data_IF_035069670822
#
_entry.id   IF_035069670822
#
_cell.length_a   1.000
_cell.length_b   1.000
_cell.length_c   1.000
_cell.angle_alpha   90.00
_cell.angle_beta   90.00
_cell.angle_gamma   90.00
#
_symmetry.space_group_name_H-M   'P 1'
#
loop_
_entity.id
_entity.type
_entity.pdbx_description
1 polymer ?
#
# COMPACT_ATOMS: atom_id res chain seq x y z
N UNK A 1 14.88 3.36 -12.38
CA UNK A 1 13.70 3.37 -12.49
C UNK A 1 13.40 2.26 -11.08
N UNK A 2 12.17 2.97 -10.12
CA UNK A 2 12.25 2.64 -9.04
C UNK A 2 10.36 2.57 -9.31
N UNK A 3 9.79 1.66 -9.42
CA UNK A 3 7.88 1.60 -9.23
C UNK A 3 7.98 0.79 -7.63
N UNK A 4 6.37 1.15 -7.95
CA UNK A 4 5.90 1.03 -6.00
C UNK A 4 4.00 0.24 -6.18
N UNK A 5 3.46 -0.54 -5.51
CA UNK A 5 2.36 -0.80 -5.72
C UNK A 5 2.07 -1.75 -4.83
N UNK A 6 1.39 -2.35 -5.39
CA UNK A 6 0.28 -3.51 -4.84
C UNK A 6 0.01 -4.86 -5.57
N UNK A 7 0.16 -6.15 -5.67
CA UNK A 7 0.20 -7.39 -6.30
C UNK A 7 -0.19 -8.60 -5.38
N UNK A 8 -1.30 -9.24 -6.18
CA UNK A 8 -1.51 -10.75 -5.33
C UNK A 8 -0.24 -11.51 -5.33
N UNK A 9 -0.14 -12.78 -4.35
CA UNK A 9 1.24 -13.86 -4.00
C UNK A 9 1.90 -13.84 -5.70
N UNK A 10 2.72 -13.88 -6.66
CA UNK A 10 2.98 -14.84 -7.39
C UNK A 10 3.19 -16.29 -7.26
N UNK A 11 3.09 -17.08 -7.80
CA UNK A 11 3.48 -18.21 -7.53
C UNK A 11 5.09 -18.34 -7.76
N UNK A 12 5.84 -19.11 -7.08
CA UNK A 12 7.16 -19.23 -7.09
C UNK A 12 7.64 -19.99 -8.59
N UNK A 13 7.72 -18.89 -9.39
CA UNK A 13 8.13 -19.27 -11.15
C UNK A 13 9.75 -20.11 -10.87
N UNK A 14 10.10 -21.04 -11.20
CA UNK A 14 11.08 -21.96 -11.40
C UNK A 14 12.00 -20.98 -11.97
N UNK A 15 13.30 -20.12 -11.55
CA UNK A 15 13.74 -18.94 -11.79
C UNK A 15 14.87 -19.65 -12.75
N UNK A 16 15.19 -19.67 -14.29
CA UNK A 16 16.28 -20.13 -14.89
C UNK A 16 16.95 -18.50 -15.36
N UNK A 17 18.26 -18.72 -14.56
CA UNK A 17 18.98 -17.53 -14.54
C UNK A 17 19.57 -16.72 -16.16
N UNK A 18 18.92 -17.72 -16.86
CA UNK A 18 19.63 -17.50 -18.66
C UNK A 18 19.19 -15.93 -19.21
N UNK A 19 17.52 -15.75 -18.50
CA UNK A 19 17.01 -15.11 -19.01
C UNK A 19 16.42 -13.46 -18.23
N UNK A 20 16.90 -13.25 -16.98
CA UNK A 20 16.47 -12.87 -15.70
C UNK A 20 16.25 -11.32 -16.26
N UNK A 21 17.03 -10.59 -16.86
CA UNK A 21 17.09 -9.22 -16.86
C UNK A 21 16.26 -8.65 -17.62
N UNK A 22 16.19 -8.89 -18.82
CA UNK A 22 15.30 -9.09 -19.69
C UNK A 22 13.98 -8.82 -19.56
N UNK A 23 13.62 -9.93 -18.60
CA UNK A 23 12.12 -9.97 -17.98
C UNK A 23 11.38 -9.87 -16.86
N UNK A 24 12.50 -8.63 -16.31
CA UNK A 24 11.83 -7.96 -15.20
C UNK A 24 10.61 -7.38 -15.16
N UNK A 25 9.49 -7.73 -14.66
CA UNK A 25 8.33 -6.61 -14.84
C UNK A 25 8.67 -6.07 -13.57
N UNK A 26 8.23 -4.56 -13.64
CA UNK A 26 7.50 -3.70 -13.17
C UNK A 26 6.40 -3.57 -12.20
N UNK A 27 6.06 -3.34 -11.13
CA UNK A 27 5.14 -3.09 -10.40
C UNK A 27 3.87 -3.04 -11.60
N UNK A 28 2.79 -3.58 -11.10
CA UNK A 28 2.01 -3.46 -12.60
C UNK A 28 1.98 -3.73 -13.72
N UNK A 29 2.63 -4.25 -14.27
CA UNK A 29 3.68 -5.01 -16.01
C UNK A 29 2.69 -6.25 -16.03
N UNK A 30 2.70 -7.34 -15.03
CA UNK A 30 1.77 -8.10 -15.32
C UNK A 30 0.78 -8.30 -15.42
N UNK A 31 0.36 -9.15 -16.67
CA UNK A 31 -1.18 -9.57 -17.31
C UNK A 31 -1.18 -11.09 -17.33
N UNK A 32 -1.88 -11.64 -16.10
CA UNK A 32 -2.65 -12.80 -16.34
C UNK A 32 -3.78 -13.17 -16.56
N UNK A 33 -4.67 -13.43 -17.22
CA UNK A 33 -6.00 -13.79 -16.80
C UNK A 33 -6.34 -14.29 -15.79
N UNK A 34 -7.21 -14.09 -15.23
CA UNK A 34 -7.75 -14.65 -13.42
C UNK A 34 -6.90 -15.75 -12.79
N UNK A 35 -5.51 -14.82 -12.52
CA UNK A 35 -4.33 -15.59 -11.79
C UNK A 35 -3.80 -14.58 -10.64
N UNK A 36 -3.62 -14.15 -11.41
CA UNK A 36 -2.58 -12.95 -11.00
C UNK A 36 -3.19 -11.19 -10.84
N UNK A 37 -3.32 -10.13 -9.73
CA UNK A 37 -3.85 -8.91 -10.21
C UNK A 37 -2.20 -8.12 -9.83
N UNK A 38 -2.24 -7.31 -9.69
CA UNK A 38 -1.22 -6.05 -10.07
C UNK A 38 -1.25 -5.01 -10.29
N UNK A 39 -0.78 -3.69 -9.06
CA UNK A 39 -0.52 -2.39 -9.66
C UNK A 39 0.27 -1.73 -9.01
N UNK A 40 1.24 -0.90 -10.44
CA UNK A 40 1.97 0.34 -9.25
C UNK A 40 2.35 1.14 -10.30
N UNK A 41 2.65 2.42 -9.60
CA UNK A 41 3.17 3.29 -10.05
C UNK A 41 4.79 3.78 -10.02
N UNK A 42 4.86 3.79 -11.23
CA UNK A 42 6.49 3.90 -11.84
C UNK A 42 7.16 5.32 -12.00
N UNK A 43 7.99 5.84 -11.07
CA UNK A 43 8.59 7.03 -10.92
C UNK A 43 9.87 7.63 -11.91
N UNK A 44 9.48 6.88 -13.23
CA UNK A 44 10.51 7.47 -14.03
C UNK A 44 10.16 7.62 -15.12
N UNK A 45 8.33 7.31 -15.54
CA UNK A 45 7.77 7.86 -16.67
C UNK A 45 6.46 8.46 -16.34
N UNK A 46 6.37 8.12 -14.94
CA UNK A 46 4.78 8.75 -14.40
C UNK A 46 3.48 7.89 -14.54
N UNK A 47 3.62 6.92 -15.19
CA UNK A 47 2.67 6.26 -15.44
C UNK A 47 1.80 4.86 -14.48
N UNK A 48 0.80 4.82 -13.98
CA UNK A 48 0.44 3.68 -13.54
C UNK A 48 -0.26 2.62 -14.00
N UNK A 49 0.54 1.60 -14.05
CA UNK A 49 0.47 0.45 -14.74
C UNK A 49 -0.75 -0.48 -13.86
N UNK A 50 -1.47 -1.33 -13.96
CA UNK A 50 -2.61 -2.31 -13.57
C UNK A 50 -3.06 -3.37 -14.48
N UNK A 51 -2.48 -4.30 -14.11
CA UNK A 51 -2.58 -5.83 -14.80
C UNK A 51 -2.18 -5.77 -16.19
N UNK A 52 -0.70 -5.52 -16.39
CA UNK A 52 -0.36 -5.26 -17.70
C UNK A 52 -0.97 -3.84 -18.55
N UNK A 53 -1.79 -3.21 -18.10
CA UNK A 53 -2.08 -1.80 -18.96
C UNK A 53 -1.99 -0.52 -18.34
N UNK A 54 -0.89 -0.04 -19.05
CA UNK A 54 -0.56 1.44 -18.53
C UNK A 54 -0.84 2.59 -18.70
N UNK A 55 -1.76 3.52 -18.11
CA UNK A 55 -1.94 4.79 -18.33
C UNK A 55 -1.00 5.55 -17.59
N UNK A 56 -1.52 6.93 -18.09
CA UNK A 56 -0.62 8.05 -17.65
C UNK A 56 -1.02 8.75 -16.70
N UNK A 57 -0.02 8.95 -15.35
CA UNK A 57 -1.06 8.95 -13.91
C UNK A 57 -0.94 10.36 -13.35
N UNK A 58 0.28 10.85 -13.87
CA UNK A 58 0.92 11.67 -13.05
C UNK A 58 0.78 12.92 -14.40
N UNK A 59 0.31 14.38 -14.66
CA UNK A 59 0.55 14.94 -15.24
C UNK A 59 1.01 16.13 -14.50
N UNK A 60 1.37 16.54 -13.15
CA UNK A 60 1.95 17.25 -12.46
C UNK A 60 3.23 17.48 -12.32
N UNK A 61 4.24 18.27 -12.57
CA UNK A 61 5.58 18.70 -12.90
C UNK A 61 6.57 18.98 -11.92
N UNK A 62 7.34 18.41 -12.24
CA UNK A 62 7.73 17.04 -12.83
C UNK A 62 7.91 15.69 -12.52
N UNK A 63 7.09 14.78 -13.30
CA UNK A 63 7.19 13.53 -13.03
C UNK A 63 8.69 13.06 -12.70
N UNK A 64 8.67 11.93 -11.98
CA UNK A 64 9.98 11.44 -10.93
C UNK A 64 9.68 11.03 -9.78
N UNK A 65 10.22 10.11 -9.33
CA UNK A 65 11.34 10.29 -7.94
C UNK A 65 12.63 10.05 -8.26
N UNK A 66 13.04 11.36 -7.10
CA UNK A 66 14.27 11.81 -6.83
C UNK A 66 14.86 11.50 -5.29
N UNK A 67 15.88 11.84 -4.60
CA UNK A 67 16.28 11.72 -3.61
C UNK A 67 15.72 11.93 -2.52
N UNK A 68 15.34 11.52 -1.38
CA UNK A 68 14.49 12.41 -0.40
C UNK A 68 13.40 12.57 -0.61
N UNK A 69 12.59 12.19 -1.84
CA UNK A 69 11.04 11.89 -2.08
C UNK A 69 10.64 11.33 -1.21
N UNK A 70 8.94 11.25 -0.52
CA UNK A 70 8.15 10.18 0.18
C UNK A 70 6.88 10.28 -0.42
N UNK A 71 6.67 9.01 -0.47
CA UNK A 71 5.80 8.34 -1.08
C UNK A 71 5.22 7.59 -0.40
N UNK A 72 3.45 7.99 -0.45
CA UNK A 72 2.09 7.47 0.34
C UNK A 72 1.22 6.15 -0.78
N UNK A 73 1.47 5.36 -0.28
CA UNK A 73 0.73 4.19 -0.95
C UNK A 73 -0.42 4.01 -0.41
N UNK A 74 -1.22 4.23 -1.20
CA UNK A 74 -2.68 4.02 -0.14
C UNK A 74 -3.96 2.98 -1.05
N UNK A 75 -4.42 2.34 -0.39
CA UNK A 75 -5.27 0.99 -0.90
C UNK A 75 -6.28 1.22 0.16
N UNK A 76 -7.55 1.47 -0.27
CA UNK A 76 -9.09 1.48 -0.07
C UNK A 76 -9.63 0.36 -0.49
N UNK A 77 -9.83 -0.61 0.12
CA UNK A 77 -11.13 -1.63 0.32
C UNK A 77 -12.57 -1.61 -0.01
N UNK A 78 -12.70 -0.22 0.80
CA UNK A 78 -14.12 -0.02 0.77
C UNK A 78 -14.37 0.40 -0.87
N UNK A 79 -13.76 1.47 -1.11
CA UNK A 79 -14.40 2.02 -2.79
C UNK A 79 -13.48 1.32 -3.99
N UNK A 80 -12.38 0.45 -3.23
CA UNK A 80 -11.59 -0.82 -4.29
C UNK A 80 -10.63 0.01 -5.12
N UNK A 81 -9.84 0.99 -4.44
CA UNK A 81 -9.08 2.38 -5.11
C UNK A 81 -7.61 2.22 -4.64
N UNK A 82 -6.63 2.13 -5.30
CA UNK A 82 -5.28 2.40 -5.23
C UNK A 82 -5.01 3.74 -5.20
N UNK A 83 -4.60 4.52 -4.49
CA UNK A 83 -4.05 5.85 -5.38
C UNK A 83 -2.64 6.51 -4.41
N UNK A 84 -1.58 7.52 -4.78
CA UNK A 84 -0.11 7.26 -4.12
C UNK A 84 -0.44 8.90 -3.76
N UNK A 85 0.50 9.37 -3.51
CA UNK A 85 0.93 10.88 -2.73
C UNK A 85 2.39 10.62 -3.15
N UNK A 86 2.91 11.91 -3.23
CA UNK A 86 3.98 12.55 -3.62
C UNK A 86 4.64 13.56 -2.51
N UNK A 87 5.28 13.69 -1.85
CA UNK A 87 5.56 14.33 -0.50
C UNK A 87 4.17 15.13 0.04
N UNK A 88 3.16 14.17 0.24
CA UNK A 88 2.02 14.60 0.94
C UNK A 88 0.84 15.13 -0.22
N UNK A 89 1.42 15.04 -1.23
CA UNK A 89 0.51 15.45 -2.63
C UNK A 89 -0.28 14.40 -2.88
N UNK A 90 -2.03 14.68 -3.10
CA UNK A 90 -2.48 13.67 -3.78
C UNK A 90 -2.32 13.22 -5.66
N UNK A 91 -1.73 12.27 -5.57
CA UNK A 91 -1.73 12.24 -7.36
C UNK A 91 -2.89 11.61 -8.07
N UNK A 92 -4.02 11.45 -7.31
CA UNK A 92 -5.52 11.01 -8.17
C UNK A 92 -5.23 9.31 -7.97
N UNK A 93 -6.11 9.05 -8.59
CA UNK A 93 -6.57 7.00 -8.52
C UNK A 93 -5.93 6.76 -9.62
N UNK A 94 -5.22 5.59 -9.16
CA UNK A 94 -4.08 5.26 -9.57
C UNK A 94 -4.45 3.70 -10.63
N UNK A 95 -5.48 3.01 -9.78
CA UNK A 95 -5.97 1.78 -10.38
C UNK A 95 -7.22 1.40 -9.73
N UNK A 96 -8.17 0.68 -9.91
CA UNK A 96 -9.24 -0.14 -9.32
C UNK A 96 -9.10 -1.42 -8.92
N UNK A 97 -9.33 -1.99 -8.00
CA UNK A 97 -9.01 -3.60 -7.55
C UNK A 97 -10.52 -3.78 -8.70
N UNK A 98 -10.48 -5.20 -8.76
CA UNK A 98 -11.65 -6.03 -8.93
C UNK A 98 -12.81 -5.75 -8.12
N UNK A 99 -14.01 -5.69 -9.05
CA UNK A 99 -15.24 -5.61 -7.72
C UNK A 99 -15.72 -6.73 -6.90
N UNK A 100 -14.95 -7.87 -7.11
CA UNK A 100 -14.99 -9.30 -6.47
C UNK A 100 -13.36 -9.64 -5.57
N UNK A 101 -12.87 -8.71 -6.01
CA UNK A 101 -11.22 -9.22 -5.80
C UNK A 101 -11.61 -10.11 -4.48
N UNK A 102 -11.19 -11.67 -4.47
CA UNK A 102 -10.88 -12.19 -2.77
C UNK A 102 -9.36 -13.00 -3.17
N UNK A 103 -8.53 -12.40 -2.00
CA UNK A 103 -7.36 -12.37 -1.72
C UNK A 103 -6.40 -11.90 -0.66
N UNK A 104 -4.75 -11.67 -1.09
CA UNK A 104 -4.13 -11.19 -0.24
C UNK A 104 -3.52 -10.23 -0.85
N UNK A 105 -3.35 -9.04 -0.66
CA UNK A 105 -2.35 -8.00 -1.38
C UNK A 105 -1.67 -7.59 -0.41
N UNK A 106 -0.33 -7.77 -1.08
CA UNK A 106 1.48 -7.11 -0.81
C UNK A 106 1.78 -5.84 -1.08
N UNK A 107 2.14 -5.03 -0.41
CA UNK A 107 3.05 -4.45 -0.80
C UNK A 107 4.36 -4.66 -1.53
N UNK A 108 4.48 -4.03 -2.87
CA UNK A 108 5.58 -4.53 -3.99
C UNK A 108 6.56 -2.95 -3.91
N UNK A 109 7.85 -2.99 -4.36
CA UNK A 109 8.76 -2.33 -4.71
C UNK A 109 9.31 -3.12 -5.59
N UNK A 110 9.53 -2.12 -6.98
CA UNK A 110 10.55 -2.55 -8.24
C UNK A 110 11.48 -1.60 -8.55
N UNK A 111 13.13 -2.70 -8.36
CA UNK A 111 13.79 -2.07 -9.06
C UNK A 111 14.46 -2.00 -10.41
N UNK A 112 14.67 -1.03 -11.43
CA UNK A 112 15.61 -1.63 -12.59
C UNK A 112 16.84 -0.94 -12.83
N UNK A 113 16.90 0.07 -12.00
CA UNK A 113 18.31 0.81 -11.76
C UNK A 113 19.47 0.23 -10.55
N UNK A 114 20.83 -0.09 -10.90
CA UNK A 114 21.45 -0.14 -9.88
C UNK A 114 22.09 1.09 -9.29
N UNK A 115 22.09 0.69 -8.08
CA UNK A 115 22.37 1.83 -7.29
C UNK A 115 21.68 2.57 -6.05
N UNK A 116 20.46 2.40 -6.75
CA UNK A 116 18.89 3.16 -5.79
C UNK A 116 18.82 2.15 -4.43
N UNK A 117 18.18 3.14 -3.42
CA UNK A 117 17.77 2.34 -2.41
C UNK A 117 16.52 2.98 -1.99
N UNK A 118 15.58 2.30 -1.32
CA UNK A 118 14.47 3.17 -0.82
C UNK A 118 14.37 2.70 0.78
N UNK A 119 13.95 3.41 1.69
CA UNK A 119 13.54 3.06 2.90
C UNK A 119 11.70 2.97 3.15
N UNK A 120 11.50 1.84 3.43
CA UNK A 120 10.05 0.99 3.50
C UNK A 120 9.61 1.60 5.07
N UNK A 121 8.78 2.32 5.58
CA UNK A 121 8.41 2.48 6.84
C UNK A 121 6.62 1.46 6.32
N UNK A 122 6.50 0.52 7.05
CA UNK A 122 4.81 0.01 7.46
C UNK A 122 4.65 0.23 9.14
N UNK A 123 5.11 1.25 9.32
CA UNK A 123 4.40 1.65 10.92
C UNK A 123 5.43 1.75 11.29
N UNK A 124 6.26 1.13 11.56
CA UNK A 124 7.48 0.95 12.56
C UNK A 124 8.36 2.35 13.55
N UNK A 125 7.99 3.12 12.66
CA UNK A 125 8.18 4.64 12.31
C UNK A 125 6.89 5.89 12.66
N UNK A 126 6.46 6.94 13.19
CA UNK A 126 5.58 7.75 12.72
C UNK A 126 5.59 7.92 11.17
N UNK A 127 4.33 7.75 10.46
CA UNK A 127 4.49 8.50 9.10
C UNK A 127 4.73 9.61 8.90
N UNK A 128 5.02 10.38 8.06
CA UNK A 128 5.81 11.52 7.89
C UNK A 128 4.71 12.58 7.65
N UNK A 129 4.11 11.65 6.84
CA UNK A 129 2.51 12.74 6.40
C UNK A 129 1.38 12.05 6.91
N UNK A 130 0.23 12.53 7.49
CA UNK A 130 -1.14 11.71 8.00
C UNK A 130 -1.60 11.27 6.78
N UNK A 131 -2.53 10.51 7.21
CA UNK A 131 -3.29 9.54 6.49
C UNK A 131 -4.36 10.31 6.02
N UNK A 132 -4.49 10.32 4.23
CA UNK A 132 -5.85 10.67 3.51
C UNK A 132 -6.71 9.60 3.61
N UNK A 133 -7.77 10.77 4.26
CA UNK A 133 -9.09 9.94 3.84
C UNK A 133 -9.59 10.00 2.89
N UNK A 134 -10.14 9.35 1.63
CA UNK A 134 -11.20 9.45 0.30
C UNK A 134 -11.98 11.00 0.10
N UNK A 135 -12.08 11.67 0.93
CA UNK A 135 -12.50 13.23 0.63
C UNK A 135 -11.84 13.57 -0.63
N UNK A 136 -11.99 13.39 -1.18
CA UNK A 136 -11.81 14.22 -2.76
C UNK A 136 -12.38 15.68 -2.55
N UNK A 137 -13.39 15.92 -0.97
CA UNK A 137 -13.18 16.82 -0.28
C UNK A 137 -12.18 17.76 0.31
N UNK A 138 -10.88 18.44 -0.04
CA UNK A 138 -10.78 19.11 1.31
C UNK A 138 -12.26 19.78 2.25
N UNK A 139 -12.12 19.01 3.52
CA UNK A 139 -12.67 19.25 4.38
C UNK A 139 -12.25 18.20 5.67
N UNK A 140 -12.19 19.20 6.64
CA UNK A 140 -12.35 18.61 8.37
C UNK A 140 -13.27 17.40 8.35
N UNK A 141 -12.74 16.66 9.38
CA UNK A 141 -13.11 15.56 10.20
C UNK A 141 -12.85 14.12 10.31
N UNK A 142 -11.40 13.86 10.62
CA UNK A 142 -11.22 12.76 11.63
C UNK A 142 -10.29 13.85 12.32
N UNK A 143 -10.73 14.02 14.18
CA UNK A 143 -9.73 15.36 14.70
C UNK A 143 -8.49 14.13 15.39
N UNK A 144 -8.05 12.86 14.56
CA UNK A 144 -6.66 12.54 15.57
C UNK A 144 -6.28 11.59 14.27
N UNK A 145 -5.26 12.21 13.44
CA UNK A 145 -4.23 11.36 12.30
C UNK A 145 -3.96 10.02 13.28
N UNK A 146 -3.64 10.29 14.26
CA UNK A 146 -3.25 9.37 15.37
C UNK A 146 -3.95 8.03 15.45
N UNK A 147 -5.04 7.74 15.23
CA UNK A 147 -5.87 6.97 15.08
C UNK A 147 -6.59 6.41 14.38
N UNK A 148 -6.60 6.39 13.07
CA UNK A 148 -5.95 5.73 11.79
C UNK A 148 -5.16 5.18 11.46
N UNK A 149 -3.87 5.59 12.12
CA UNK A 149 -2.44 4.62 11.78
C UNK A 149 -2.32 3.57 13.12
N UNK A 150 -3.02 3.68 13.94
CA UNK A 150 -2.88 2.46 15.01
C UNK A 150 -3.98 1.68 14.47
N UNK A 151 -5.24 1.93 13.82
CA UNK A 151 -5.63 1.13 13.08
C UNK A 151 -5.02 0.50 12.19
N UNK A 152 -4.55 1.13 10.95
CA UNK A 152 -3.77 0.51 9.93
C UNK A 152 -2.75 -0.61 10.47
N UNK A 153 -1.63 -0.02 11.27
CA UNK A 153 -0.73 -1.10 11.96
C UNK A 153 -1.06 -1.89 12.99
N UNK A 154 -1.80 -1.84 13.84
CA UNK A 154 -2.63 -3.09 14.69
C UNK A 154 -3.37 -4.02 13.43
N UNK A 155 -3.20 -3.61 12.12
CA UNK A 155 -4.50 -4.63 11.06
C UNK A 155 -3.34 -5.15 10.68
N UNK A 156 -1.65 -4.18 10.14
CA UNK A 156 -0.75 -5.01 9.50
C UNK A 156 -0.02 -5.88 10.73
N UNK A 157 0.06 -5.77 11.94
CA UNK A 157 0.66 -6.64 12.90
C UNK A 157 0.07 -7.89 13.09
N UNK A 158 -1.32 -7.97 12.62
CA UNK A 158 -2.13 -9.07 13.00
C UNK A 158 -2.35 -9.52 12.23
N UNK A 159 -2.06 -9.26 11.15
CA UNK A 159 -1.70 -10.20 9.55
C UNK A 159 -0.34 -10.92 9.37
N UNK A 160 0.64 -10.41 9.96
CA UNK A 160 2.17 -10.51 9.71
C UNK A 160 2.28 -12.06 10.97
N UNK A 161 1.05 -12.20 11.99
CA UNK A 161 1.52 -12.20 13.40
C UNK A 161 2.04 -11.81 14.61
N UNK A 162 2.37 -11.22 14.66
CA UNK A 162 2.38 -10.04 15.72
C UNK A 162 1.55 -9.76 16.95
N UNK A 163 0.80 -10.47 17.32
CA UNK A 163 -0.31 -9.69 17.68
C UNK A 163 -0.28 -9.28 19.10
N UNK A 164 0.86 -9.33 19.98
CA UNK A 164 1.35 -8.48 21.08
C UNK A 164 0.94 -7.19 20.08
N UNK A 165 2.00 -6.80 19.44
CA UNK A 165 2.15 -5.64 18.91
C UNK A 165 0.60 -4.65 17.82
N UNK A 166 -0.10 -5.65 17.75
CA UNK A 166 -1.55 -5.40 17.10
C UNK A 166 -1.99 -5.04 18.70
N UNK A 167 -1.97 -5.47 19.39
CA UNK A 167 -3.14 -5.23 20.68
C UNK A 167 -2.96 -4.17 20.98
N UNK A 168 -1.90 -4.15 21.38
CA UNK A 168 -1.28 -2.72 21.69
C UNK A 168 -1.62 -1.38 20.84
N UNK A 169 -1.46 -1.67 20.01
CA UNK A 169 -1.90 -0.59 18.84
C UNK A 169 -3.53 -0.29 18.79
N UNK A 170 -4.31 -1.45 18.88
CA UNK A 170 -5.92 -1.40 18.89
C UNK A 170 -6.22 -0.78 20.59
N UNK A 171 -5.56 -1.06 21.37
CA UNK A 171 -5.56 -0.90 22.98
C UNK A 171 -5.51 0.93 22.86
N UNK A 172 -4.54 1.23 22.19
CA UNK A 172 -4.10 2.89 22.19
C UNK A 172 -5.31 3.16 21.34
N UNK A 173 -5.73 3.00 19.93
CA UNK A 173 -6.75 3.68 19.95
C UNK A 173 -7.98 3.36 20.35
N UNK A 174 -8.83 2.31 21.01
CA UNK A 174 -9.31 2.92 21.88
C UNK A 174 -9.55 3.78 23.16
N UNK A 175 -8.41 4.16 23.44
CA UNK A 175 -8.63 5.25 24.50
C UNK A 175 -8.44 6.42 23.24
N UNK A 176 -8.27 6.65 22.45
CA UNK A 176 -8.58 7.98 21.65
C UNK A 176 -10.12 7.90 20.74
N UNK A 177 -10.33 6.39 20.49
CA UNK A 177 -11.81 6.14 19.70
C UNK A 177 -12.77 4.96 20.81
N UNK A 178 -12.93 5.50 21.69
CA UNK A 178 -13.63 4.61 23.09
C UNK A 178 -14.35 3.23 22.33
N UNK A 179 -15.06 3.88 21.21
CA UNK A 179 -16.11 2.72 20.51
C UNK A 179 -15.62 2.35 18.97
N UNK A 180 -14.55 2.35 18.57
CA UNK A 180 -13.69 1.88 17.34
C UNK A 180 -14.21 -0.12 17.37
N UNK A 181 -15.53 -0.20 16.14
CA UNK A 181 -15.89 -1.21 16.58
C UNK A 181 -14.61 -2.19 15.93
N UNK A 182 -13.89 -1.97 14.82
CA UNK A 182 -12.84 -2.62 13.78
C UNK A 182 -11.85 -3.00 15.83
N UNK A 183 -11.55 -1.99 16.12
CA UNK A 183 -10.31 -2.21 17.24
C UNK A 183 -11.02 -3.31 18.11
N UNK A 184 -12.13 -3.08 18.73
CA UNK A 184 -12.81 -4.03 19.52
C UNK A 184 -12.95 -5.76 18.80
N UNK A 185 -13.38 -5.58 17.47
CA UNK A 185 -13.26 -6.60 16.78
C UNK A 185 -12.20 -7.52 16.62
N UNK A 186 -10.88 -6.51 16.57
CA UNK A 186 -9.48 -7.83 16.51
C UNK A 186 -9.04 -7.77 17.43
N UNK A 187 -9.14 -7.12 18.90
CA UNK A 187 -8.73 -7.20 20.22
C UNK A 187 -9.60 -8.59 20.16
N UNK A 188 -10.93 -8.84 20.10
CA UNK A 188 -12.02 -10.22 20.73
C UNK A 188 -10.68 -11.34 19.41
N UNK A 189 -10.78 -11.19 18.34
CA UNK A 189 -9.46 -12.39 17.50
C UNK A 189 -8.61 -12.39 18.24
N UNK A 190 -7.76 -11.24 18.57
CA UNK A 190 -6.14 -11.72 19.05
C UNK A 190 -6.24 -12.59 20.36
N UNK A 191 -7.49 -12.35 21.44
CA UNK A 191 -7.13 -12.61 22.56
C UNK A 191 -7.72 -14.16 22.19
N UNK A 192 -8.22 -14.76 21.29
CA UNK A 192 -8.95 -15.93 21.10
C UNK A 192 -7.88 -16.62 20.59
N UNK A 193 -7.00 -15.86 19.88
CA UNK A 193 -5.81 -16.77 18.66
C UNK A 193 -4.32 -16.82 19.72
N UNK A 194 -4.14 -16.04 20.83
CA UNK A 194 -3.43 -15.94 22.32
C UNK A 194 -3.82 -17.21 22.98
N UNK A 195 -4.60 -17.60 23.59
CA UNK A 195 -5.22 -18.99 24.32
C UNK A 195 -4.49 -20.16 24.14
#
# INVERSE_FOLDING_TARGET
>A
MIGIGYCTKQSDKKIDDSNYINNMLMPGQEYKENETWGCGYHGDDGYSFCSGSGILYDLSYPPGYTTGDIVGCYLNFRENIVFYTKNGINLGIACHLRSNFKGILYPFVGFRSQGGSVKVNFGSENFKYSAMTNGFESSSILPNNNALALEYQGRVYFIIGKYDEAFEDFTKLLEIVPYNKIALRYRGEINYMMK
#
